data_IF_229948507149
#
_entry.id   IF_229948507149
#
_cell.length_a   1.000
_cell.length_b   1.000
_cell.length_c   1.000
_cell.angle_alpha   90.00
_cell.angle_beta   90.00
_cell.angle_gamma   90.00
#
_symmetry.space_group_name_H-M   'P 1'
#
loop_
_entity.id
_entity.type
_entity.pdbx_description
1 polymer ?
#
# COMPACT_ATOMS: atom_id res chain seq x y z
N UNK A 1 18.94 6.58 5.66
CA UNK A 1 17.36 6.06 5.56
C UNK A 1 16.83 6.37 4.29
N UNK A 2 16.65 5.35 3.67
CA UNK A 2 16.10 4.94 2.13
C UNK A 2 14.46 4.25 3.00
N UNK A 3 13.39 5.09 1.94
CA UNK A 3 12.05 4.49 1.65
C UNK A 3 11.75 4.08 0.38
N UNK A 4 11.12 2.48 0.31
CA UNK A 4 11.30 1.76 -0.70
C UNK A 4 9.15 1.88 -0.54
N UNK A 5 8.71 2.05 -1.86
CA UNK A 5 6.95 2.61 -1.68
C UNK A 5 7.24 0.70 -2.69
N UNK A 6 5.96 0.22 -1.75
CA UNK A 6 4.97 -0.86 -2.62
C UNK A 6 3.50 -0.57 -2.25
N UNK A 7 3.12 -0.92 -3.55
CA UNK A 7 1.75 -0.43 -3.96
C UNK A 7 1.38 -1.43 -4.28
N UNK A 8 1.05 -2.58 -4.54
CA UNK A 8 0.27 -3.42 -5.36
C UNK A 8 1.10 -5.10 -4.57
N UNK A 9 0.23 -5.89 -4.80
CA UNK A 9 1.10 -7.36 -3.95
C UNK A 9 2.65 -7.96 -4.56
N UNK A 10 3.24 -7.91 -5.75
CA UNK A 10 4.58 -8.12 -5.93
C UNK A 10 5.74 -7.21 -5.44
N UNK A 11 5.25 -5.56 -5.46
CA UNK A 11 5.78 -5.03 -4.94
C UNK A 11 5.67 -4.66 -3.68
N UNK A 12 4.88 -5.09 -2.69
CA UNK A 12 4.37 -4.96 -0.99
C UNK A 12 5.50 -5.68 -0.92
N UNK A 13 5.79 -7.05 -1.06
CA UNK A 13 6.55 -8.35 -0.82
C UNK A 13 8.30 -7.77 -1.52
N UNK A 14 8.24 -7.18 -2.47
CA UNK A 14 9.50 -6.49 -2.76
C UNK A 14 10.11 -5.61 -2.18
N UNK A 15 9.26 -4.40 -1.53
CA UNK A 15 9.85 -3.26 -0.49
C UNK A 15 9.97 -4.06 0.38
N UNK A 16 9.27 -4.92 1.41
CA UNK A 16 9.28 -5.76 2.63
C UNK A 16 11.14 -6.76 2.82
N UNK A 17 11.12 -7.59 1.75
CA UNK A 17 12.57 -8.03 1.22
C UNK A 17 13.62 -7.43 1.12
N UNK A 18 13.58 -6.16 0.92
CA UNK A 18 14.43 -4.78 0.49
C UNK A 18 14.53 -4.60 1.67
N UNK A 19 13.80 -4.05 2.82
CA UNK A 19 13.67 -3.67 4.17
C UNK A 19 13.89 -4.82 4.53
N UNK A 20 14.42 -6.33 4.87
CA UNK A 20 14.74 -7.02 6.03
C UNK A 20 16.13 -7.12 5.29
N UNK A 21 16.86 -7.03 4.34
CA UNK A 21 17.90 -7.43 3.36
C UNK A 21 18.74 -5.91 3.88
N UNK A 22 18.31 -5.15 4.02
CA UNK A 22 19.50 -3.61 4.16
C UNK A 22 19.09 -2.96 5.47
N UNK A 23 19.90 -2.28 6.46
CA UNK A 23 19.72 -2.01 7.48
C UNK A 23 19.18 -0.61 7.44
N UNK A 24 19.62 0.30 6.28
CA UNK A 24 19.21 1.61 5.85
C UNK A 24 17.84 1.69 5.06
N UNK A 25 17.15 0.89 4.65
CA UNK A 25 16.04 0.38 3.66
C UNK A 25 14.54 0.27 4.86
N UNK A 26 13.83 1.02 4.29
CA UNK A 26 12.86 1.19 5.47
C UNK A 26 11.56 0.94 4.08
N UNK A 27 10.16 0.07 4.53
CA UNK A 27 8.96 0.10 3.35
C UNK A 27 7.35 1.09 3.91
N UNK A 28 7.16 1.63 2.73
CA UNK A 28 6.01 2.15 3.12
C UNK A 28 5.60 1.16 1.94
N UNK A 29 4.31 0.62 2.38
CA UNK A 29 3.20 -0.33 1.90
C UNK A 29 1.58 0.16 1.44
N UNK A 30 1.32 0.05 0.64
CA UNK A 30 -0.23 0.19 0.52
C UNK A 30 -1.20 -0.14 -0.75
N UNK A 31 -2.27 0.41 -1.51
CA UNK A 31 -2.83 0.16 -2.56
C UNK A 31 -2.96 1.22 -3.38
N UNK A 32 -2.45 0.89 -5.14
CA UNK A 32 -2.39 1.98 -5.89
C UNK A 32 -4.18 2.18 -5.88
N UNK A 33 -4.62 4.00 -6.54
CA UNK A 33 -5.61 4.09 -6.84
C UNK A 33 -5.99 3.29 -8.32
N UNK A 34 -4.67 3.73 -8.94
CA UNK A 34 -4.79 2.39 -9.99
C UNK A 34 -5.02 1.13 -10.25
N UNK A 35 -4.79 0.34 -9.50
CA UNK A 35 -5.27 -1.19 -8.64
C UNK A 35 -6.34 -1.51 -7.84
N UNK A 36 -7.12 -0.11 -7.55
CA UNK A 36 -8.19 0.13 -6.51
C UNK A 36 -9.51 -1.14 -7.33
N UNK A 37 -9.63 -1.35 -7.84
CA UNK A 37 -11.06 -2.34 -8.49
C UNK A 37 -10.28 -4.07 -8.46
N UNK A 38 -9.06 -3.96 -7.84
CA UNK A 38 -8.60 -5.40 -7.27
C UNK A 38 -8.38 -5.32 -5.82
N UNK A 39 -8.74 -4.20 -5.43
CA UNK A 39 -8.63 -5.04 -3.72
C UNK A 39 -9.66 -5.00 -3.14
N UNK A 40 -9.51 -6.07 -1.98
CA UNK A 40 -10.22 -7.57 -1.33
C UNK A 40 -9.95 -7.63 0.24
N UNK A 41 -10.96 -7.82 0.98
CA UNK A 41 -10.52 -8.46 2.21
C UNK A 41 -9.33 -8.95 2.31
N UNK A 42 -8.99 -9.59 1.29
CA UNK A 42 -7.79 -10.62 1.92
C UNK A 42 -6.30 -9.63 1.56
N UNK A 43 -6.39 -8.72 0.87
CA UNK A 43 -5.71 -7.37 0.40
C UNK A 43 -5.54 -6.99 1.67
N UNK A 44 -6.57 -6.06 2.02
CA UNK A 44 -6.10 -5.22 2.73
C UNK A 44 -5.78 -6.02 4.24
N UNK A 45 -6.22 -7.48 4.77
CA UNK A 45 -6.14 -8.29 5.61
C UNK A 45 -4.00 -7.79 5.90
N UNK A 46 -3.57 -8.49 4.29
CA UNK A 46 -2.47 -8.95 4.37
C UNK A 46 -1.56 -7.28 3.91
N UNK A 47 -2.43 -6.48 3.96
CA UNK A 47 -1.41 -4.84 4.11
C UNK A 47 -1.65 -4.80 5.67
N UNK A 48 -2.47 -5.10 6.77
CA UNK A 48 -2.60 -4.61 8.07
C UNK A 48 -1.56 -5.44 8.86
N UNK A 49 -1.56 -6.95 8.30
CA UNK A 49 -0.50 -7.84 8.94
C UNK A 49 1.22 -7.15 8.69
N UNK A 50 1.25 -6.81 7.47
CA UNK A 50 2.58 -5.88 7.14
C UNK A 50 2.62 -5.06 8.06
N UNK A 51 1.83 -4.01 8.25
CA UNK A 51 2.04 -2.61 9.19
C UNK A 51 2.54 -2.49 10.83
N UNK A 52 2.48 -4.09 11.30
CA UNK A 52 3.25 -4.28 12.36
C UNK A 52 4.78 -4.84 12.24
N UNK A 53 5.69 -4.69 10.77
CA UNK A 53 6.67 -5.12 11.15
C UNK A 53 7.42 -3.82 11.05
N UNK A 54 8.51 -3.94 11.86
CA UNK A 54 9.34 -2.56 12.53
C UNK A 54 9.76 -1.85 11.47
N UNK A 55 10.06 -2.19 10.29
CA UNK A 55 10.54 -1.53 9.27
C UNK A 55 9.61 -1.20 7.65
N UNK A 56 8.67 -1.03 7.92
CA UNK A 56 7.22 -0.69 7.68
C UNK A 56 6.86 0.55 8.41
N UNK A 57 6.95 1.90 7.69
CA UNK A 57 6.90 3.01 8.65
C UNK A 57 5.84 3.88 8.08
N UNK A 58 4.74 3.39 6.99
CA UNK A 58 3.84 4.27 6.56
C UNK A 58 2.71 3.23 5.82
N UNK A 59 1.59 3.70 5.73
CA UNK A 59 0.49 3.32 5.04
C UNK A 59 0.85 4.27 3.56
N UNK A 60 1.29 3.73 2.51
CA UNK A 60 1.16 4.50 0.94
C UNK A 60 1.62 3.55 0.70
N UNK A 61 1.77 4.27 -1.23
CA UNK A 61 1.23 5.08 -1.50
C UNK A 61 -0.57 4.87 -1.88
N UNK A 62 -1.61 5.59 -1.38
CA UNK A 62 -2.94 5.60 -1.17
C UNK A 62 -3.40 6.96 -1.64
N UNK A 63 -4.82 6.74 -2.38
CA UNK A 63 -4.99 8.16 -3.09
C UNK A 63 -5.80 8.12 -4.41
N UNK A 64 -5.96 8.84 -4.85
CA UNK A 64 -6.65 8.97 -6.02
C UNK A 64 -6.15 9.59 -7.43
N UNK A 65 -6.42 8.67 -8.62
CA UNK A 65 -5.52 9.19 -9.68
C UNK A 65 -6.59 9.43 -10.85
N UNK A 66 -7.20 9.96 -11.28
CA UNK A 66 -7.89 10.71 -11.83
C UNK A 66 -7.47 10.96 -13.27
N UNK A 67 -5.81 11.30 -13.72
CA UNK A 67 -5.68 10.68 -14.99
C UNK A 67 -5.67 9.75 -16.09
N UNK A 68 -5.51 8.78 -15.40
CA UNK A 68 -5.58 7.43 -16.24
C UNK A 68 -6.29 6.62 -16.07
N UNK A 69 -7.56 6.87 -14.59
CA UNK A 69 -9.13 6.29 -14.64
C UNK A 69 -9.07 4.88 -14.84
N UNK A 70 -8.40 3.94 -14.44
CA UNK A 70 -8.55 2.60 -14.77
C UNK A 70 -9.32 1.85 -13.51
N UNK A 71 -9.64 2.40 -12.96
CA UNK A 71 -11.13 2.02 -12.29
C UNK A 71 -12.46 3.44 -11.89
N UNK A 72 -13.41 3.48 -11.66
CA UNK A 72 -14.40 4.35 -11.58
C UNK A 72 -13.86 4.90 -10.09
N UNK A 73 -14.03 6.66 -10.10
CA UNK A 73 -13.85 7.20 -8.75
C UNK A 73 -14.50 7.16 -7.56
N UNK A 74 -15.45 6.43 -7.62
CA UNK A 74 -16.29 6.14 -6.10
C UNK A 74 -15.49 4.67 -5.81
N UNK A 75 -14.79 3.96 -6.50
CA UNK A 75 -14.05 3.04 -6.55
C UNK A 75 -12.99 3.49 -5.82
N UNK A 76 -12.44 4.01 -6.43
CA UNK A 76 -10.77 4.64 -6.01
C UNK A 76 -11.18 5.30 -4.55
N UNK A 77 -11.97 6.23 -4.57
CA UNK A 77 -12.60 6.80 -2.73
C UNK A 77 -12.78 5.93 -1.69
N UNK A 78 -13.41 4.57 -2.04
CA UNK A 78 -14.20 3.78 -1.10
C UNK A 78 -12.85 3.21 -0.71
N UNK A 79 -11.71 2.59 -1.39
CA UNK A 79 -10.41 2.04 -1.35
C UNK A 79 -9.46 3.14 -0.44
N UNK A 80 -9.75 4.08 -0.80
CA UNK A 80 -9.17 5.33 -0.78
C UNK A 80 -9.20 5.68 1.01
N UNK A 81 -10.63 5.36 1.57
CA UNK A 81 -10.54 6.24 2.63
C UNK A 81 -11.30 4.79 3.54
N UNK A 82 -11.48 2.75 3.05
CA UNK A 82 -10.99 2.14 3.51
C UNK A 82 -9.11 2.07 4.20
N UNK A 83 -8.13 2.61 3.20
CA UNK A 83 -6.95 2.50 3.33
C UNK A 83 -6.93 3.78 4.85
N UNK A 84 -7.47 5.06 4.80
CA UNK A 84 -7.27 5.79 5.77
C UNK A 84 -7.91 5.23 6.88
N UNK A 85 -8.94 4.46 6.76
CA UNK A 85 -9.63 3.86 8.18
C UNK A 85 -8.67 2.82 9.38
N UNK A 86 -7.18 2.39 8.30
CA UNK A 86 -6.54 1.25 8.80
C UNK A 86 -5.51 2.26 10.02
N UNK A 87 -5.13 3.69 9.65
CA UNK A 87 -4.18 4.50 10.04
C UNK A 87 -4.67 5.04 11.35
N UNK A 88 -5.76 4.82 11.61
CA UNK A 88 -6.30 5.27 13.61
C UNK A 88 -6.17 4.40 14.03
#
# INVERSE_FOLDING_TARGET
RHNVVGFDAPTIKRAIELAEKYPEIYATIGWHPTEAGSYTQEIEDMIVAHLSHPKVIGLGEIGLDYHWMEDPKDVQIEVFKRQIQLSK
#
